data_IF_983890618011
#
_entry.id   IF_983890618011
#
_cell.length_a   1.000
_cell.length_b   1.000
_cell.length_c   1.000
_cell.angle_alpha   90.00
_cell.angle_beta   90.00
_cell.angle_gamma   90.00
#
_symmetry.space_group_name_H-M   'P 1'
#
loop_
_entity.id
_entity.type
_entity.pdbx_description
1 polymer ?
#
# COMPACT_ATOMS: atom_id res chain seq x y z
N UNK A 1 1.15 -11.02 26.27
CA UNK A 1 0.23 -10.67 24.44
C UNK A 1 1.66 -11.24 23.92
N UNK A 2 1.37 -12.17 23.01
CA UNK A 2 1.97 -12.73 21.88
C UNK A 2 1.91 -11.23 20.59
N UNK A 3 3.07 -11.23 20.33
CA UNK A 3 3.28 -10.53 19.03
C UNK A 3 2.26 -11.00 18.01
N UNK A 4 1.56 -10.10 17.40
CA UNK A 4 0.38 -10.53 15.93
C UNK A 4 1.52 -11.66 15.26
N UNK A 5 2.74 -11.60 14.76
CA UNK A 5 3.55 -12.33 13.40
C UNK A 5 3.27 -13.72 14.44
N UNK A 6 3.19 -14.09 15.73
CA UNK A 6 3.67 -15.56 16.54
C UNK A 6 1.96 -16.21 16.45
N UNK A 7 1.16 -15.18 16.60
CA UNK A 7 -0.46 -15.41 16.49
C UNK A 7 -0.63 -16.04 15.59
N UNK A 8 -0.06 -15.54 14.40
CA UNK A 8 -0.29 -15.68 12.89
C UNK A 8 0.14 -17.05 12.06
N UNK A 9 1.61 -17.16 12.88
CA UNK A 9 2.38 -18.46 12.68
C UNK A 9 1.94 -19.55 13.42
N UNK A 10 1.16 -19.02 14.69
CA UNK A 10 0.75 -20.65 15.30
C UNK A 10 -0.64 -21.17 15.03
N UNK A 11 -1.51 -20.33 14.42
CA UNK A 11 -2.60 -20.42 13.35
C UNK A 11 -2.65 -21.38 12.21
N UNK A 12 -0.97 -20.84 11.23
CA UNK A 12 -0.73 -21.48 10.44
C UNK A 12 -0.43 -22.91 10.76
N UNK A 13 0.70 -22.93 11.84
CA UNK A 13 1.05 -23.94 11.73
C UNK A 13 0.44 -25.43 12.94
N UNK A 14 -1.17 -24.89 13.48
CA UNK A 14 -2.04 -25.54 13.74
C UNK A 14 -3.40 -25.73 13.08
N UNK A 15 -2.57 -25.54 11.50
CA UNK A 15 -3.56 -26.23 10.42
C UNK A 15 -4.47 -25.09 9.61
N UNK A 16 -4.37 -23.92 10.48
CA UNK A 16 -5.01 -22.63 9.11
C UNK A 16 -3.90 -22.47 7.95
N UNK A 17 -4.92 -22.72 6.33
CA UNK A 17 -3.99 -22.53 5.31
C UNK A 17 -3.40 -21.57 5.08
N UNK A 18 -2.58 -21.23 4.71
CA UNK A 18 -1.90 -20.03 3.93
C UNK A 18 -3.08 -19.23 2.80
N UNK A 19 -3.48 -18.16 3.12
CA UNK A 19 -4.71 -18.06 1.66
C UNK A 19 -3.74 -17.83 0.68
N UNK A 20 -4.32 -18.41 -0.82
CA UNK A 20 -3.37 -17.97 -2.02
C UNK A 20 -3.70 -16.19 -2.32
N UNK A 21 -2.56 -16.03 -2.88
CA UNK A 21 -2.23 -14.66 -3.58
C UNK A 21 -2.98 -14.64 -4.38
N UNK A 22 -4.17 -13.29 -4.97
CA UNK A 22 -5.39 -13.53 -5.99
C UNK A 22 -3.96 -13.11 -6.96
N UNK A 23 -5.09 -13.84 -8.32
CA UNK A 23 -4.27 -13.69 -9.54
C UNK A 23 -4.22 -12.13 -9.92
N UNK A 24 -5.39 -11.45 -9.58
CA UNK A 24 -5.11 -9.81 -10.24
C UNK A 24 -4.16 -9.26 -9.34
N UNK A 25 -3.25 -9.40 -8.06
CA UNK A 25 -2.04 -8.87 -7.24
C UNK A 25 -0.99 -9.38 -8.62
N UNK A 26 -0.90 -10.64 -8.34
CA UNK A 26 0.52 -11.45 -9.46
C UNK A 26 0.36 -11.22 -11.10
N UNK A 27 -0.70 -10.72 -11.67
CA UNK A 27 -0.74 -10.12 -12.82
C UNK A 27 -0.10 -9.24 -12.91
N UNK A 28 -0.65 -8.14 -11.85
CA UNK A 28 -0.80 -6.52 -12.44
C UNK A 28 0.77 -6.24 -11.82
N UNK A 29 1.61 -6.56 -11.10
CA UNK A 29 2.88 -6.57 -10.78
C UNK A 29 4.12 -6.88 -11.86
N UNK A 30 5.33 -6.41 -12.15
CA UNK A 30 6.00 -6.20 -13.23
C UNK A 30 7.03 -7.21 -12.67
N UNK A 31 7.30 -7.55 -11.03
CA UNK A 31 7.99 -9.17 -10.81
C UNK A 31 7.47 -9.86 -9.74
N UNK A 32 7.77 -11.28 -10.47
CA UNK A 32 6.98 -12.25 -9.57
C UNK A 32 7.73 -12.27 -7.60
N UNK A 33 6.59 -12.69 -7.12
CA UNK A 33 7.20 -12.39 -5.54
C UNK A 33 8.19 -13.27 -5.52
N UNK A 34 9.36 -13.44 -4.57
CA UNK A 34 9.68 -14.21 -3.69
C UNK A 34 8.91 -14.64 -2.41
N UNK A 35 9.62 -16.27 -2.36
CA UNK A 35 8.35 -17.12 -1.12
C UNK A 35 7.79 -15.91 0.05
N UNK A 36 9.51 -15.62 0.52
CA UNK A 36 9.12 -13.98 1.72
C UNK A 36 8.21 -13.56 1.79
N UNK A 37 8.01 -12.46 0.33
CA UNK A 37 7.27 -11.83 0.06
C UNK A 37 5.64 -12.12 -0.03
N UNK A 38 5.89 -13.44 -0.68
CA UNK A 38 4.29 -14.28 -0.11
C UNK A 38 4.36 -14.51 0.96
N UNK A 39 5.08 -14.93 1.91
CA UNK A 39 4.50 -15.12 3.38
C UNK A 39 4.00 -13.65 4.06
N UNK A 40 4.88 -12.60 3.74
CA UNK A 40 4.52 -11.60 4.23
C UNK A 40 2.79 -10.54 3.81
N UNK A 41 2.67 -10.86 2.65
CA UNK A 41 1.57 -10.80 1.87
C UNK A 41 0.32 -11.69 2.29
N UNK A 42 0.70 -12.83 2.87
CA UNK A 42 -0.40 -13.58 2.77
C UNK A 42 -0.86 -13.49 4.55
N UNK A 43 0.58 -13.28 5.24
CA UNK A 43 0.16 -12.51 6.51
C UNK A 43 -0.65 -11.61 6.67
N UNK A 44 -0.64 -10.50 5.83
CA UNK A 44 -1.79 -9.35 5.43
C UNK A 44 -3.02 -9.92 5.18
N UNK A 45 -2.90 -11.08 4.34
CA UNK A 45 -4.71 -11.56 4.05
C UNK A 45 -5.35 -12.29 5.40
N UNK A 46 -4.55 -12.83 6.16
CA UNK A 46 -4.85 -13.64 7.27
C UNK A 46 -5.52 -12.93 8.40
N UNK A 47 -4.30 -11.74 8.65
CA UNK A 47 -4.81 -10.93 9.59
C UNK A 47 -6.10 -9.85 9.68
N UNK A 48 -6.25 -9.43 7.88
CA UNK A 48 -7.56 -9.27 7.51
C UNK A 48 -9.10 -9.62 7.69
N UNK A 49 -8.51 -10.54 7.48
CA UNK A 49 -9.62 -12.25 7.61
C UNK A 49 -10.07 -12.31 9.18
N UNK A 50 -8.98 -12.00 10.09
CA UNK A 50 -9.09 -12.33 11.19
C UNK A 50 -9.67 -10.97 12.36
N UNK A 51 -9.69 -9.87 11.64
CA UNK A 51 -10.58 -9.17 12.17
C UNK A 51 -11.56 -8.25 10.88
N UNK A 52 -12.05 -8.94 9.95
CA UNK A 52 -13.31 -9.03 9.42
C UNK A 52 -14.07 -8.94 10.19
N UNK A 53 -14.93 -7.63 10.27
CA UNK A 53 -16.41 -7.14 10.58
C UNK A 53 -16.02 -6.01 11.97
N UNK A 54 -14.63 -6.28 12.20
CA UNK A 54 -14.51 -5.23 13.26
C UNK A 54 -14.11 -4.18 12.54
N UNK A 55 -14.79 -3.41 11.92
CA UNK A 55 -14.85 -2.03 11.37
C UNK A 55 -13.55 -1.44 12.11
N UNK A 56 -12.04 -1.78 12.59
CA UNK A 56 -11.24 -1.36 12.98
C UNK A 56 -9.85 -1.44 12.22
N UNK A 57 -9.02 -0.03 11.83
CA UNK A 57 -8.07 -0.08 11.12
C UNK A 57 -7.34 -1.14 11.26
N UNK A 58 -6.88 -1.81 9.87
CA UNK A 58 -5.47 -2.37 10.19
C UNK A 58 -4.14 -1.86 10.23
N UNK A 59 -3.55 -1.59 11.09
CA UNK A 59 -1.98 -1.32 11.71
C UNK A 59 -1.21 -2.76 11.58
N UNK A 60 0.17 -2.72 10.52
CA UNK A 60 0.61 -3.80 10.57
C UNK A 60 1.78 -2.85 10.13
N UNK A 61 3.13 -4.11 10.64
CA UNK A 61 4.16 -3.72 10.87
C UNK A 61 5.06 -4.64 9.94
N UNK A 62 5.82 -4.51 8.90
CA UNK A 62 6.38 -5.67 7.90
C UNK A 62 7.83 -5.48 8.11
N UNK A 63 8.35 -6.39 9.30
CA UNK A 63 10.15 -6.30 9.47
C UNK A 63 10.80 -7.18 8.59
N UNK A 64 11.14 -6.28 7.67
CA UNK A 64 11.89 -7.00 6.47
C UNK A 64 12.84 -6.14 6.52
N UNK A 65 14.62 -7.07 6.06
CA UNK A 65 15.65 -6.75 5.65
C UNK A 65 15.57 -5.98 4.57
N UNK A 66 16.61 -5.03 4.53
CA UNK A 66 17.28 -4.13 3.65
C UNK A 66 17.14 -4.59 2.11
N UNK A 67 17.00 -4.50 0.79
CA UNK A 67 16.95 -5.70 0.12
C UNK A 67 16.37 -6.52 -0.35
N UNK A 68 15.72 -7.00 0.19
CA UNK A 68 14.52 -8.22 0.40
C UNK A 68 13.54 -7.59 -0.19
N UNK A 69 13.03 -6.73 -1.08
CA UNK A 69 12.28 -6.40 -1.63
C UNK A 69 10.92 -5.68 -1.32
N UNK A 70 10.98 -5.18 -0.10
CA UNK A 70 10.08 -4.55 0.84
C UNK A 70 8.71 -3.49 -0.34
N UNK A 71 9.73 -2.98 -1.12
CA UNK A 71 8.75 -2.19 -1.93
C UNK A 71 7.95 -3.09 -2.89
N UNK A 72 7.79 -3.95 -3.27
CA UNK A 72 7.30 -5.20 -4.05
C UNK A 72 6.15 -5.16 -3.08
N UNK A 73 6.24 -5.62 -1.98
CA UNK A 73 5.03 -6.20 -1.13
C UNK A 73 4.04 -4.33 -0.76
N UNK A 74 4.96 -3.80 -0.66
CA UNK A 74 3.55 -2.23 -0.35
C UNK A 74 3.46 -1.80 -1.97
N UNK A 75 3.98 -2.17 -3.44
CA UNK A 75 2.88 -2.30 -4.60
C UNK A 75 1.66 -3.16 -4.20
N UNK A 76 1.86 -4.21 -4.08
CA UNK A 76 0.67 -5.12 -3.98
C UNK A 76 -0.64 -4.87 -2.84
N UNK A 77 0.55 -4.54 -1.59
CA UNK A 77 -1.29 -3.70 -0.94
C UNK A 77 -1.40 -2.30 -1.46
N UNK A 78 -1.13 -1.60 -2.19
CA UNK A 78 -2.19 -0.98 -2.96
C UNK A 78 -3.01 -1.37 -3.78
N UNK A 79 -2.44 -2.57 -4.91
CA UNK A 79 -3.45 -3.06 -5.89
C UNK A 79 -4.63 -3.62 -4.86
N UNK A 80 -4.29 -4.00 -3.84
CA UNK A 80 -5.05 -4.64 -3.01
C UNK A 80 -6.10 -4.28 -2.09
N UNK A 81 -5.58 -3.11 -1.80
CA UNK A 81 -6.52 -2.10 -1.09
C UNK A 81 -6.70 -1.45 -2.55
N UNK A 82 -6.68 -1.07 -3.33
CA UNK A 82 -7.62 -1.04 -4.37
C UNK A 82 -8.58 -1.54 -4.93
N UNK A 83 -9.06 -3.10 -4.94
CA UNK A 83 -9.90 -3.52 -5.02
C UNK A 83 -11.00 -3.45 -3.96
N UNK A 84 -10.30 -2.93 -2.71
CA UNK A 84 -11.41 -3.00 -1.60
C UNK A 84 -11.89 -1.42 -1.49
N UNK A 85 -11.91 -0.68 -2.32
CA UNK A 85 -12.41 0.12 -3.15
C UNK A 85 -11.76 1.77 -2.61
N UNK A 86 -10.56 1.71 -1.91
CA UNK A 86 -9.56 2.74 -1.52
C UNK A 86 -9.04 3.33 -2.90
N UNK A 87 -8.94 4.93 -3.27
CA UNK A 87 -8.01 5.15 -4.17
C UNK A 87 -7.22 6.02 -3.80
N UNK A 88 -7.09 6.58 -2.57
CA UNK A 88 -6.03 7.87 -1.86
C UNK A 88 -5.15 6.97 -1.01
N UNK A 89 -3.66 7.63 -1.63
CA UNK A 89 -2.73 6.23 -0.54
C UNK A 89 -1.51 7.25 -0.55
N UNK A 90 -1.28 7.70 0.60
CA UNK A 90 -0.19 8.60 1.39
C UNK A 90 1.09 7.40 1.29
N UNK A 91 2.22 7.90 0.72
CA UNK A 91 3.56 7.56 1.35
C UNK A 91 4.27 8.34 1.74
N UNK A 92 4.55 8.69 2.92
CA UNK A 92 5.40 9.32 4.07
C UNK A 92 6.65 8.85 4.05
N UNK A 93 7.87 9.28 4.26
CA UNK A 93 9.56 9.02 4.52
C UNK A 93 10.19 9.92 5.21
N UNK A 94 11.27 9.81 5.77
CA UNK A 94 11.86 10.35 6.27
C UNK A 94 13.03 11.21 5.49
N UNK A 95 13.11 11.02 4.86
CA UNK A 95 14.34 11.82 3.69
C UNK A 95 13.99 11.89 2.24
N UNK A 96 13.95 13.01 1.97
CA UNK A 96 13.66 13.36 0.45
C UNK A 96 13.83 12.23 -0.73
N UNK A 97 15.51 11.95 -0.45
CA UNK A 97 15.94 11.02 -1.37
C UNK A 97 15.25 9.46 -2.05
N UNK A 98 14.20 9.58 -0.84
CA UNK A 98 13.17 7.96 -0.24
C UNK A 98 12.45 8.40 -1.28
N UNK A 99 12.13 9.74 -1.42
CA UNK A 99 10.91 10.01 -2.00
C UNK A 99 10.32 9.69 -3.93
N UNK A 100 12.07 10.17 -4.26
CA UNK A 100 12.52 10.04 -5.88
C UNK A 100 12.62 8.33 -6.02
N UNK A 101 12.86 7.81 -5.19
CA UNK A 101 13.22 6.33 -5.58
C UNK A 101 11.83 5.78 -5.54
N UNK A 102 11.10 6.15 -4.94
CA UNK A 102 9.41 5.38 -4.63
C UNK A 102 8.71 6.12 -5.92
N UNK A 103 8.88 7.12 -6.41
CA UNK A 103 8.45 8.34 -7.68
C UNK A 103 8.84 6.83 -8.83
N UNK A 104 9.84 6.62 -8.57
CA UNK A 104 10.65 5.71 -9.75
C UNK A 104 9.72 4.52 -9.90
N UNK A 105 9.77 4.17 -8.83
CA UNK A 105 8.59 2.35 -8.45
C UNK A 105 7.61 2.63 -8.63
N UNK A 106 6.71 3.71 -8.53
CA UNK A 106 4.77 3.46 -8.25
C UNK A 106 4.54 4.47 -9.66
N UNK A 107 5.49 5.50 -10.10
CA UNK A 107 4.98 6.38 -10.79
C UNK A 107 5.48 6.26 -12.25
N UNK A 108 6.78 6.11 -12.13
CA UNK A 108 7.70 6.43 -13.62
C UNK A 108 7.43 4.66 -13.88
N UNK A 109 6.46 4.52 -14.99
CA UNK A 109 6.28 3.28 -15.87
C UNK A 109 7.79 3.15 -16.82
N UNK A 110 8.39 4.33 -17.08
CA UNK A 110 9.83 4.00 -18.16
C UNK A 110 10.65 3.61 -17.14
N UNK A 111 10.71 3.88 -15.82
CA UNK A 111 11.73 3.69 -15.03
C UNK A 111 12.10 2.04 -15.08
N UNK A 112 13.18 1.24 -14.91
CA UNK A 112 13.72 0.07 -15.27
C UNK A 112 13.45 -0.95 -13.48
N UNK A 113 12.36 0.44 -12.58
CA UNK A 113 11.97 -0.77 -11.20
C UNK A 113 11.05 -0.01 -11.01
N UNK A 114 10.12 0.45 -11.99
CA UNK A 114 8.77 0.53 -11.82
C UNK A 114 8.63 -0.76 -11.27
N UNK A 115 7.57 -1.04 -10.48
CA UNK A 115 6.78 -2.51 -10.05
C UNK A 115 5.46 -2.66 -10.50
N UNK A 116 4.84 -2.30 -11.21
CA UNK A 116 3.40 -2.40 -11.79
C UNK A 116 3.72 -3.16 -13.17
N UNK A 117 2.73 -3.92 -13.95
CA UNK A 117 2.79 -4.04 -15.17
C UNK A 117 2.40 -3.05 -16.45
N UNK A 118 2.83 -3.07 -17.29
CA UNK A 118 3.07 -1.94 -18.29
C UNK A 118 0.79 -1.34 -18.28
N UNK A 119 -0.30 -2.42 -18.58
CA UNK A 119 -1.26 -1.88 -17.73
C UNK A 119 -1.94 -2.63 -16.48
N UNK A 120 -2.60 -2.21 -15.51
CA UNK A 120 -2.77 -2.81 -14.92
C UNK A 120 -4.54 -2.88 -15.12
N UNK A 121 -4.70 -4.37 -15.03
CA UNK A 121 -6.39 -4.45 -15.30
C UNK A 121 -6.72 -4.88 -13.76
N UNK A 122 -7.81 -5.10 -13.38
CA UNK A 122 -8.79 -5.37 -12.15
C UNK A 122 -10.13 -5.04 -12.63
N UNK A 123 -10.74 -6.30 -12.16
CA UNK A 123 -12.51 -6.69 -13.10
C UNK A 123 -12.40 -5.90 -14.19
N UNK A 124 -12.02 -6.63 -15.00
CA UNK A 124 -11.84 -5.60 -16.80
C UNK A 124 -11.96 -4.18 -17.05
N UNK A 125 -11.59 -3.63 -16.20
CA UNK A 125 -11.25 -1.81 -15.78
C UNK A 125 -9.79 -1.77 -15.94
N UNK A 126 -8.94 -0.90 -17.03
CA UNK A 126 -7.83 -0.09 -16.93
C UNK A 126 -7.32 0.96 -15.65
N UNK A 127 -6.29 0.40 -15.03
CA UNK A 127 -6.54 1.17 -13.21
C UNK A 127 -4.84 2.02 -14.01
N UNK A 128 -5.67 3.53 -13.58
CA UNK A 128 -4.16 4.26 -14.02
C UNK A 128 -3.61 5.24 -12.68
N UNK A 129 -2.12 4.78 -12.03
CA UNK A 129 -1.23 5.34 -11.08
C UNK A 129 -0.90 6.86 -11.29
N UNK A 130 -1.27 8.14 -10.33
CA UNK A 130 -0.68 8.92 -10.24
C UNK A 130 -0.48 10.03 -9.46
N UNK A 131 0.86 10.24 -9.54
CA UNK A 131 1.56 11.37 -8.14
C UNK A 131 0.40 12.52 -8.34
N UNK A 132 0.30 13.01 -6.44
CA UNK A 132 -0.73 14.01 -6.56
C UNK A 132 0.02 14.81 -5.06
N UNK A 133 0.07 16.24 -5.06
CA UNK A 133 0.10 17.02 -4.03
C UNK A 133 -1.07 17.00 -3.17
N UNK A 134 -2.38 16.60 -3.94
CA UNK A 134 -3.47 16.84 -3.15
C UNK A 134 -4.54 16.21 -3.62
N UNK A 135 -5.39 15.03 -2.88
CA UNK A 135 -6.18 14.17 -3.36
C UNK A 135 -7.40 14.96 -4.25
N UNK A 136 -8.09 14.80 -5.28
CA UNK A 136 -9.03 15.41 -5.53
C UNK A 136 -10.27 14.24 -5.43
N UNK A 137 -11.11 14.94 -5.38
CA UNK A 137 -12.66 14.41 -5.29
C UNK A 137 -13.44 13.24 -5.96
N UNK A 138 -12.19 13.23 -7.45
CA UNK A 138 -12.37 12.24 -8.46
C UNK A 138 -12.17 10.58 -7.68
N UNK A 139 -12.66 9.45 -7.90
CA UNK A 139 -12.09 8.45 -7.61
C UNK A 139 -11.92 7.76 -8.64
N UNK A 140 -11.18 8.18 -9.68
CA UNK A 140 -10.38 7.48 -10.95
C UNK A 140 -9.18 6.76 -10.33
N UNK A 141 -9.06 5.71 -10.22
CA UNK A 141 -7.91 5.30 -10.60
C UNK A 141 -7.14 5.38 -9.23
N UNK A 142 -5.69 5.40 -8.86
CA UNK A 142 -4.98 5.52 -7.80
C UNK A 142 -4.17 6.76 -7.97
N UNK A 143 -4.52 7.36 -6.95
CA UNK A 143 -3.89 8.55 -6.43
C UNK A 143 -2.77 8.07 -5.09
N UNK A 144 -1.59 8.68 -5.83
CA UNK A 144 -0.68 8.35 -4.93
C UNK A 144 0.16 10.22 -4.07
N UNK A 145 -0.26 10.15 -3.04
CA UNK A 145 0.52 11.01 -2.31
C UNK A 145 2.42 10.58 -1.99
N UNK A 146 3.33 11.44 -2.43
CA UNK A 146 4.35 11.14 -1.99
C UNK A 146 4.98 12.46 -1.05
N UNK A 147 5.32 12.20 0.49
CA UNK A 147 5.95 13.23 1.45
C UNK A 147 6.44 13.17 1.93
N UNK A 148 7.76 13.64 2.94
CA UNK A 148 8.31 13.34 4.59
C UNK A 148 7.33 13.57 5.92
N UNK A 149 8.21 12.83 6.18
CA UNK A 149 7.53 13.65 7.68
C UNK A 149 6.67 14.56 8.60
N UNK A 150 8.30 15.52 7.84
CA UNK A 150 8.08 16.80 8.21
C UNK A 150 6.98 17.59 7.57
N UNK A 151 7.05 17.49 6.16
CA UNK A 151 5.69 17.70 5.04
C UNK A 151 4.60 17.52 5.38
N UNK A 152 4.06 16.38 5.40
CA UNK A 152 3.14 15.39 6.27
C UNK A 152 2.33 16.56 7.39
N UNK A 153 3.60 16.29 8.51
CA UNK A 153 3.13 17.23 9.72
C UNK A 153 2.96 19.08 9.32
N UNK A 154 3.96 19.22 8.70
CA UNK A 154 3.39 21.07 8.35
C UNK A 154 2.21 20.90 7.69
N UNK A 155 1.48 20.23 6.87
CA UNK A 155 0.16 19.98 5.39
C UNK A 155 -0.95 19.61 6.80
N UNK A 156 -0.77 19.07 8.02
CA UNK A 156 -1.78 18.87 8.94
C UNK A 156 -2.21 19.96 10.01
N UNK A 157 -0.70 20.64 10.11
CA UNK A 157 -1.05 21.49 11.50
C UNK A 157 -1.04 23.28 10.92
N UNK A 158 0.27 23.50 10.27
CA UNK A 158 0.20 24.70 9.51
C UNK A 158 -0.79 24.97 8.68
N UNK A 159 -1.73 25.95 9.21
CA UNK A 159 -2.66 26.30 8.41
C UNK A 159 -2.06 27.39 7.39
N UNK A 160 -2.01 27.09 6.26
CA UNK A 160 -2.13 28.00 5.25
C UNK A 160 -3.23 28.01 4.06
N UNK A 161 -3.35 29.45 3.61
CA UNK A 161 -4.56 29.62 2.75
C UNK A 161 -4.94 28.76 1.60
N UNK A 162 -4.38 27.34 1.10
CA UNK A 162 -4.61 26.71 0.04
C UNK A 162 -3.64 25.21 0.33
N UNK A 163 -3.95 25.27 1.85
CA UNK A 163 -3.36 23.07 2.32
C UNK A 163 -4.76 22.54 2.62
N UNK A 164 -4.36 21.65 2.33
CA UNK A 164 -5.58 20.38 3.31
C UNK A 164 -5.32 20.08 4.59
N UNK A 165 -6.86 20.57 4.68
CA UNK A 165 -6.84 20.25 6.11
C UNK A 165 -7.25 19.16 6.67
N UNK A 166 -6.29 18.69 8.23
CA UNK A 166 -6.72 17.38 8.78
C UNK A 166 -8.07 16.93 8.32
N UNK A 167 -9.14 17.91 8.79
CA UNK A 167 -10.42 17.56 8.36
C UNK A 167 -11.07 16.79 6.81
N UNK A 168 -9.97 17.48 5.65
CA UNK A 168 -10.26 16.50 4.34
C UNK A 168 -9.75 15.42 4.63
N UNK A 169 -8.63 15.54 4.82
CA UNK A 169 -7.83 13.98 5.11
C UNK A 169 -8.79 12.98 5.68
N UNK A 170 -9.35 13.56 7.11
CA UNK A 170 -10.03 12.23 7.43
C UNK A 170 -11.59 12.13 6.73
N UNK A 171 -11.97 12.65 6.32
CA UNK A 171 -13.29 12.76 5.26
C UNK A 171 -12.88 11.53 4.36
N UNK A 172 -12.01 11.59 3.79
CA UNK A 172 -11.38 10.61 2.56
C UNK A 172 -11.18 9.29 3.09
N UNK A 173 -11.00 8.37 2.47
CA UNK A 173 -10.79 6.68 2.84
C UNK A 173 -9.39 6.66 2.28
N UNK A 174 -8.22 7.22 3.20
CA UNK A 174 -6.99 7.22 2.78
C UNK A 174 -6.34 5.47 3.27
N UNK A 175 -5.37 5.08 2.89
CA UNK A 175 -4.38 4.01 3.48
C UNK A 175 -3.01 4.85 3.04
#
# INVERSE_FOLDING_TARGET
MAELHEQIKNAIDFGTPKPEIPDYISSNLKYPFFDWQKEAFQYLLLNEKRTEGKNEPTHLMFNMATGTGKTLVMASCILHYYKKGYRKFIFFVNQKNIIYKTENNFIDNTHNKYLFADKIVIEDETINIKKVETFSKSNEGIEIKLTTIQQLYNDIHIQKENQVLLDDLIKKDIV
#
